data_IF_483353632516
#
_entry.id   IF_483353632516
#
_cell.length_a   1.000
_cell.length_b   1.000
_cell.length_c   1.000
_cell.angle_alpha   90.00
_cell.angle_beta   90.00
_cell.angle_gamma   90.00
#
_symmetry.space_group_name_H-M   'P 1'
#
loop_
_entity.id
_entity.type
_entity.pdbx_description
1 polymer ?
#
# COMPACT_ATOMS: atom_id res chain seq x y z
N UNK A 1 8.29 -2.86 65.57
CA UNK A 1 8.59 -4.32 64.75
C UNK A 1 8.53 -4.35 63.66
N UNK A 2 8.45 -2.95 62.68
CA UNK A 2 8.08 -2.88 61.39
C UNK A 2 9.38 -3.14 60.36
N UNK A 3 10.10 -3.79 60.64
CA UNK A 3 11.47 -3.32 59.98
C UNK A 3 11.60 -4.82 58.85
N UNK A 4 11.83 -5.61 59.51
CA UNK A 4 11.33 -7.37 58.57
C UNK A 4 10.55 -6.99 57.13
N UNK A 5 9.37 -6.38 57.19
CA UNK A 5 8.63 -6.26 56.11
C UNK A 5 9.39 -5.28 55.34
N UNK A 6 9.85 -4.75 55.58
CA UNK A 6 9.91 -3.75 54.71
C UNK A 6 11.27 -4.31 54.05
N UNK A 7 12.04 -4.83 54.58
CA UNK A 7 13.24 -5.76 53.87
C UNK A 7 13.06 -6.54 53.06
N UNK A 8 12.22 -7.51 53.47
CA UNK A 8 11.24 -8.44 52.61
C UNK A 8 10.98 -7.88 51.25
N UNK A 9 10.12 -6.85 51.19
CA UNK A 9 9.31 -6.12 50.10
C UNK A 9 10.71 -5.26 49.22
N UNK A 10 11.65 -4.68 49.79
CA UNK A 10 13.01 -4.51 49.33
C UNK A 10 13.69 -5.40 48.26
N UNK A 11 13.96 -6.76 49.01
CA UNK A 11 14.47 -7.72 47.87
C UNK A 11 13.63 -8.20 47.05
N UNK A 12 12.06 -8.48 47.27
CA UNK A 12 11.49 -8.99 46.49
C UNK A 12 11.29 -7.95 45.11
N UNK A 13 11.01 -6.59 45.94
CA UNK A 13 11.20 -5.63 44.49
C UNK A 13 12.89 -5.86 43.64
N UNK A 14 13.62 -5.78 44.13
CA UNK A 14 14.97 -6.21 43.41
C UNK A 14 15.23 -7.24 42.57
N UNK A 15 14.64 -8.51 43.39
CA UNK A 15 14.35 -9.98 42.16
C UNK A 15 13.32 -9.46 41.13
N UNK A 16 12.34 -8.82 41.24
CA UNK A 16 11.51 -8.80 40.17
C UNK A 16 12.37 -7.42 39.19
N UNK A 17 13.16 -6.64 39.36
CA UNK A 17 14.04 -5.49 38.35
C UNK A 17 15.30 -6.79 37.76
N UNK A 18 15.56 -7.71 38.56
CA UNK A 18 16.61 -8.85 37.71
C UNK A 18 15.90 -9.47 36.94
N UNK A 19 15.12 -10.19 37.68
CA UNK A 19 13.89 -11.15 36.33
C UNK A 19 14.11 -10.02 35.45
N UNK A 20 13.16 -9.32 35.52
CA UNK A 20 12.42 -8.11 34.26
C UNK A 20 13.82 -7.27 33.21
N UNK A 21 14.99 -7.27 34.04
CA UNK A 21 16.35 -7.72 33.04
C UNK A 21 16.38 -8.23 32.25
N UNK A 22 16.48 -9.45 32.50
CA UNK A 22 17.21 -11.11 32.26
C UNK A 22 16.12 -11.16 31.04
N UNK A 23 15.11 -11.02 31.18
CA UNK A 23 13.98 -11.29 30.16
C UNK A 23 14.41 -10.36 29.29
N UNK A 24 14.67 -8.89 28.91
CA UNK A 24 14.91 -7.71 28.11
C UNK A 24 16.18 -8.70 27.31
N UNK A 25 17.18 -8.88 28.30
CA UNK A 25 18.21 -9.19 27.59
C UNK A 25 18.18 -10.72 26.84
N UNK A 26 17.30 -11.48 26.60
CA UNK A 26 16.86 -13.10 26.04
C UNK A 26 15.87 -12.17 24.90
N UNK A 27 15.36 -11.25 24.90
CA UNK A 27 14.28 -11.09 23.81
C UNK A 27 15.21 -10.11 22.94
N UNK A 28 15.89 -9.36 23.16
CA UNK A 28 17.62 -8.95 22.37
C UNK A 28 17.81 -9.87 21.50
N UNK A 29 18.47 -11.11 22.59
CA UNK A 29 19.07 -11.96 21.86
C UNK A 29 17.92 -12.59 20.70
N UNK A 30 17.01 -13.05 20.64
CA UNK A 30 15.88 -13.76 20.25
C UNK A 30 15.24 -12.70 18.51
N UNK A 31 15.35 -11.40 18.99
CA UNK A 31 14.77 -10.62 18.06
C UNK A 31 16.18 -11.16 16.99
N UNK A 32 17.70 -10.89 17.51
CA UNK A 32 19.28 -11.39 16.67
C UNK A 32 19.34 -12.13 15.39
N UNK A 33 18.38 -13.20 16.67
CA UNK A 33 19.40 -14.92 16.02
C UNK A 33 17.67 -14.88 14.86
N UNK A 34 16.15 -14.35 15.05
CA UNK A 34 15.56 -14.00 13.83
C UNK A 34 15.66 -13.18 12.63
N UNK A 35 16.31 -12.19 13.11
CA UNK A 35 16.89 -11.16 12.07
C UNK A 35 18.34 -11.73 11.29
N UNK A 36 19.39 -12.76 11.98
CA UNK A 36 20.01 -13.32 11.11
C UNK A 36 19.14 -14.81 10.28
N UNK A 37 18.23 -15.48 10.70
CA UNK A 37 17.56 -16.54 9.73
C UNK A 37 16.85 -15.59 8.73
N UNK A 38 15.90 -13.98 8.93
CA UNK A 38 15.32 -13.22 8.05
C UNK A 38 16.39 -13.08 6.84
N UNK A 39 17.80 -12.32 6.69
CA UNK A 39 18.74 -12.22 6.00
C UNK A 39 19.30 -13.65 5.29
N UNK A 40 18.73 -14.75 6.18
CA UNK A 40 19.17 -15.68 5.50
C UNK A 40 18.17 -16.63 4.60
N UNK A 41 16.93 -15.73 4.45
CA UNK A 41 15.68 -16.39 3.84
C UNK A 41 14.88 -17.35 4.33
N UNK A 42 15.49 -17.44 5.82
CA UNK A 42 14.64 -18.53 6.45
C UNK A 42 13.69 -18.16 7.59
N UNK A 43 12.82 -17.39 6.10
CA UNK A 43 11.50 -17.13 6.90
C UNK A 43 10.54 -17.92 8.27
N UNK A 44 10.43 -19.10 7.82
CA UNK A 44 9.82 -19.40 9.41
C UNK A 44 9.98 -19.74 10.24
N UNK A 45 11.88 -19.79 10.65
CA UNK A 45 12.59 -19.78 12.01
C UNK A 45 12.85 -18.25 12.27
N UNK A 46 12.26 -17.11 11.03
CA UNK A 46 13.00 -15.75 11.75
C UNK A 46 11.32 -15.24 12.46
N UNK A 47 10.35 -15.96 11.93
CA UNK A 47 8.86 -16.12 12.82
C UNK A 47 9.10 -16.41 14.33
N UNK A 48 9.49 -17.55 14.26
CA UNK A 48 9.81 -18.22 15.59
C UNK A 48 10.75 -17.58 16.27
N UNK A 49 11.38 -17.14 16.10
CA UNK A 49 12.20 -15.76 17.32
C UNK A 49 11.83 -15.08 17.52
N UNK A 50 11.14 -13.85 16.22
CA UNK A 50 10.88 -12.94 16.50
C UNK A 50 9.25 -12.86 17.60
N UNK A 51 8.46 -14.23 17.39
CA UNK A 51 7.62 -14.68 18.28
C UNK A 51 8.24 -14.60 20.07
N UNK A 52 8.99 -15.49 19.58
CA UNK A 52 9.55 -15.42 21.26
C UNK A 52 10.54 -14.14 21.52
N UNK A 53 10.95 -13.23 20.81
CA UNK A 53 10.90 -11.95 21.27
C UNK A 53 10.30 -11.53 22.09
N UNK A 54 8.96 -11.07 21.16
CA UNK A 54 7.62 -10.85 21.89
C UNK A 54 7.33 -10.80 22.89
N UNK A 55 6.99 -12.52 23.05
CA UNK A 55 6.99 -12.90 24.34
C UNK A 55 7.56 -12.93 25.44
N UNK A 56 8.85 -12.54 25.39
CA UNK A 56 10.26 -12.21 26.73
C UNK A 56 10.15 -10.80 26.95
N UNK A 57 9.77 -9.99 25.78
CA UNK A 57 9.85 -8.39 25.66
C UNK A 57 8.68 -8.14 24.72
N UNK A 58 7.51 -7.90 25.02
CA UNK A 58 6.03 -7.07 24.47
C UNK A 58 5.87 -6.19 24.23
N UNK A 59 7.06 -4.76 24.37
CA UNK A 59 7.28 -4.12 24.30
C UNK A 59 8.35 -3.39 23.32
N UNK A 60 9.23 -4.62 22.87
CA UNK A 60 10.30 -4.58 21.71
C UNK A 60 9.76 -4.66 20.15
N UNK A 61 9.07 -2.84 19.86
CA UNK A 61 8.84 -2.98 19.24
C UNK A 61 9.34 -3.22 17.87
N UNK A 62 10.62 -3.30 17.48
CA UNK A 62 11.02 -4.00 16.79
C UNK A 62 11.15 -5.52 16.18
N UNK A 63 10.68 -5.92 17.85
CA UNK A 63 10.36 -7.91 17.33
C UNK A 63 9.23 -7.98 16.80
N UNK A 64 7.96 -7.10 16.29
CA UNK A 64 7.00 -6.75 16.09
C UNK A 64 7.10 -6.59 14.36
N UNK A 65 8.16 -5.37 14.14
CA UNK A 65 7.89 -4.56 13.16
C UNK A 65 8.87 -5.71 12.12
N UNK A 66 9.72 -6.27 12.54
CA UNK A 66 10.69 -7.47 11.94
C UNK A 66 9.44 -8.91 11.50
N UNK A 67 8.60 -9.19 12.79
CA UNK A 67 7.92 -10.10 12.75
C UNK A 67 6.74 -10.23 11.66
N UNK A 68 6.23 -8.92 11.51
CA UNK A 68 5.31 -8.31 10.11
C UNK A 68 6.12 -8.35 8.78
N UNK A 69 6.90 -7.68 8.99
CA UNK A 69 8.03 -7.88 7.30
C UNK A 69 8.02 -9.39 7.14
N UNK A 70 8.82 -10.31 7.87
CA UNK A 70 8.79 -11.81 7.92
C UNK A 70 7.41 -12.26 7.29
N UNK A 71 5.95 -12.39 7.74
CA UNK A 71 4.62 -12.86 6.97
C UNK A 71 4.38 -11.82 5.63
N UNK A 72 5.11 -10.76 5.69
CA UNK A 72 4.79 -9.80 4.33
C UNK A 72 6.25 -10.64 3.00
N UNK A 73 7.21 -11.05 3.71
CA UNK A 73 7.92 -11.45 2.78
C UNK A 73 7.70 -12.91 2.42
N UNK A 74 6.54 -13.39 2.89
CA UNK A 74 6.14 -14.44 2.82
C UNK A 74 4.88 -14.14 1.84
N UNK A 75 4.34 -13.20 1.48
CA UNK A 75 2.82 -12.76 1.12
C UNK A 75 3.49 -12.80 -0.37
N UNK A 76 2.43 -12.95 -1.74
CA UNK A 76 2.35 -13.14 -2.74
C UNK A 76 1.15 -12.11 -3.21
N UNK A 77 1.87 -11.11 -3.78
CA UNK A 77 0.50 -9.85 -4.26
C UNK A 77 -0.42 -10.41 -5.31
N UNK A 78 -1.55 -10.74 -5.55
CA UNK A 78 -2.17 -11.18 -6.44
C UNK A 78 -2.90 -12.42 -6.01
N UNK A 79 -2.19 -13.51 -5.44
CA UNK A 79 -2.40 -14.98 -5.18
C UNK A 79 -3.46 -14.90 -4.32
N UNK A 80 -4.61 -15.49 -4.66
CA UNK A 80 -6.49 -15.41 -3.91
C UNK A 80 -6.20 -16.81 -3.20
N UNK A 81 -5.49 -17.07 -2.66
CA UNK A 81 -5.27 -18.59 -2.22
C UNK A 81 -5.30 -18.20 0.26
N UNK A 82 -6.12 -18.45 0.67
CA UNK A 82 -6.73 -18.87 1.88
C UNK A 82 -5.08 -17.87 2.60
N UNK A 83 -4.59 -19.18 2.43
CA UNK A 83 -2.40 -19.08 2.80
C UNK A 83 -1.75 -17.84 2.92
N UNK A 84 -2.02 -17.82 1.24
CA UNK A 84 -1.66 -16.21 1.38
C UNK A 84 -2.24 -15.16 1.70
N UNK A 85 -4.04 -14.69 2.03
CA UNK A 85 -4.17 -14.12 2.72
C UNK A 85 -4.05 -14.01 3.88
N UNK A 86 -3.39 -15.37 4.68
CA UNK A 86 -3.30 -15.16 6.30
C UNK A 86 -2.25 -14.75 6.13
N UNK A 87 -0.91 -14.56 5.34
CA UNK A 87 0.08 -13.93 5.64
C UNK A 87 0.03 -12.44 5.95
N UNK A 88 -1.02 -12.08 5.28
CA UNK A 88 -1.01 -10.74 4.80
C UNK A 88 -1.79 -10.34 6.12
N UNK A 89 -2.87 -10.75 6.45
CA UNK A 89 -3.42 -10.70 7.51
C UNK A 89 -2.47 -10.25 8.67
N UNK A 90 -1.78 -11.11 8.98
CA UNK A 90 -0.81 -11.43 10.46
C UNK A 90 0.08 -10.14 10.12
N UNK A 91 0.42 -10.42 9.02
CA UNK A 91 1.31 -9.26 8.89
C UNK A 91 0.73 -7.38 8.96
N UNK A 92 -0.17 -7.29 8.61
CA UNK A 92 -1.12 -6.25 8.67
C UNK A 92 -1.48 -5.79 10.38
N UNK A 93 -1.77 -7.15 11.38
CA UNK A 93 -2.44 -7.19 12.61
C UNK A 93 -0.64 -7.09 13.20
N UNK A 94 0.19 -6.86 12.93
CA UNK A 94 1.96 -7.03 13.68
C UNK A 94 1.99 -5.41 13.46
N UNK A 95 1.58 -4.97 12.38
CA UNK A 95 1.98 -3.51 11.70
C UNK A 95 0.87 -2.73 12.20
N UNK A 96 -0.29 -3.13 12.36
CA UNK A 96 -1.51 -2.01 13.50
C UNK A 96 -0.81 -1.94 15.31
N UNK A 97 -0.38 -3.06 15.64
CA UNK A 97 0.25 -3.30 17.20
C UNK A 97 1.06 -2.45 17.00
N UNK A 98 2.12 -1.94 16.01
CA UNK A 98 3.35 -0.90 16.10
C UNK A 98 2.62 0.39 15.44
N UNK A 99 1.82 0.65 14.98
CA UNK A 99 0.69 2.05 14.95
C UNK A 99 0.12 2.61 16.05
N UNK A 100 -0.33 1.36 16.82
CA UNK A 100 -1.06 1.53 18.68
C UNK A 100 0.40 2.34 18.99
N UNK A 101 1.45 2.43 19.08
CA UNK A 101 2.72 2.70 19.49
C UNK A 101 3.10 3.85 19.14
N UNK A 102 3.57 3.71 17.90
CA UNK A 102 3.69 4.82 17.17
C UNK A 102 2.98 5.21 15.71
N UNK A 103 2.15 5.75 15.97
CA UNK A 103 1.21 6.24 14.95
C UNK A 103 1.33 6.70 13.82
N UNK A 104 2.64 7.76 13.72
CA UNK A 104 3.11 7.64 12.93
C UNK A 104 4.31 6.99 12.03
N UNK A 105 4.66 5.98 12.34
CA UNK A 105 5.12 4.73 11.64
C UNK A 105 5.39 4.31 10.25
N UNK A 106 5.89 5.37 9.46
CA UNK A 106 6.30 5.52 7.95
C UNK A 106 6.04 4.11 7.43
N UNK A 107 6.81 3.15 7.92
CA UNK A 107 7.53 2.02 7.38
C UNK A 107 6.01 0.64 7.58
N UNK A 108 5.50 0.83 8.94
CA UNK A 108 4.22 0.14 9.00
C UNK A 108 2.79 0.33 7.86
N UNK A 109 2.63 2.06 7.89
CA UNK A 109 1.97 2.81 7.09
C UNK A 109 2.03 2.12 6.21
N UNK A 110 3.43 2.00 4.80
CA UNK A 110 3.74 1.50 3.62
C UNK A 110 3.50 0.47 3.54
N UNK A 111 3.68 -0.90 4.18
CA UNK A 111 3.47 -1.90 4.25
C UNK A 111 1.94 -2.34 4.18
N UNK A 112 1.35 -1.62 5.39
CA UNK A 112 -0.41 -2.19 5.33
C UNK A 112 -0.60 -1.60 4.13
N UNK A 113 -0.07 -0.38 3.65
CA UNK A 113 -0.91 -0.10 2.19
C UNK A 113 -0.70 -1.03 0.87
N UNK A 114 0.81 -1.39 0.84
CA UNK A 114 1.17 -2.17 0.04
C UNK A 114 0.48 -4.08 0.08
N UNK A 115 0.37 -4.40 1.33
CA UNK A 115 -0.76 -5.43 1.59
C UNK A 115 -1.99 -5.62 1.45
N UNK A 116 -2.66 -4.56 1.35
CA UNK A 116 -3.56 -4.23 1.19
C UNK A 116 -4.34 -4.42 -0.53
N UNK A 117 -3.47 -3.63 -0.60
CA UNK A 117 -2.93 -3.67 -2.42
C UNK A 117 -2.92 -4.95 -3.23
N UNK A 118 -1.98 -5.81 -2.84
CA UNK A 118 -1.91 -6.70 -3.06
C UNK A 118 -2.66 -7.94 -2.46
N UNK A 119 -3.64 -7.91 -1.66
CA UNK A 119 -4.79 -8.70 -1.60
C UNK A 119 -6.15 -8.11 -2.65
N UNK A 120 -5.79 -6.99 -2.51
CA UNK A 120 -6.94 -6.62 -3.76
C UNK A 120 -6.82 -7.24 -5.36
N UNK A 121 -6.09 -7.54 -5.60
CA UNK A 121 -5.19 -7.64 -6.58
C UNK A 121 -5.78 -9.17 -7.20
N UNK A 122 -5.54 -10.23 -5.75
CA UNK A 122 -5.81 -11.20 -6.13
C UNK A 122 -7.61 -11.56 -6.06
N UNK A 123 -8.35 -10.48 -5.96
CA UNK A 123 -9.66 -11.02 -5.55
C UNK A 123 -10.43 -10.72 -7.47
N UNK A 124 -11.70 -11.19 -7.94
CA UNK A 124 -12.26 -11.93 -8.44
C UNK A 124 -13.40 -10.38 -8.68
N UNK A 125 -14.29 -9.85 -7.93
CA UNK A 125 -15.31 -8.72 -8.21
C UNK A 125 -14.97 -7.53 -8.17
N UNK A 126 -14.86 -6.92 -8.68
CA UNK A 126 -14.57 -5.53 -8.14
C UNK A 126 -15.43 -4.85 -6.70
N UNK A 127 -16.24 -5.43 -6.58
CA UNK A 127 -16.67 -4.92 -5.11
C UNK A 127 -15.51 -5.39 -4.17
N UNK A 128 -15.14 -6.50 -4.15
CA UNK A 128 -13.93 -6.82 -3.68
C UNK A 128 -12.89 -5.95 -3.38
N UNK A 129 -12.28 -6.00 -4.91
CA UNK A 129 -11.25 -4.99 -5.39
C UNK A 129 -11.19 -3.72 -4.37
N UNK A 130 -12.12 -3.20 -4.37
CA UNK A 130 -12.53 -1.63 -4.50
C UNK A 130 -12.43 -1.58 -2.80
N UNK A 131 -12.78 -2.63 -1.97
CA UNK A 131 -12.94 -2.83 -0.58
C UNK A 131 -11.36 -2.84 -0.16
N UNK A 132 -10.43 -3.72 -0.61
CA UNK A 132 -8.95 -3.70 -0.46
C UNK A 132 -7.90 -2.20 -0.75
N UNK A 133 -8.60 -1.67 -1.84
CA UNK A 133 -8.16 -0.68 -2.61
C UNK A 133 -8.18 0.64 -1.24
N UNK A 134 -9.77 0.80 -1.24
CA UNK A 134 -10.29 1.92 -0.39
C UNK A 134 -9.08 1.75 1.07
N UNK A 135 -8.71 0.76 1.73
CA UNK A 135 -7.62 0.38 2.51
C UNK A 135 -6.81 0.59 2.41
N UNK A 136 -6.05 0.45 1.19
CA UNK A 136 -4.91 1.22 0.56
C UNK A 136 -4.64 2.35 0.60
N UNK A 137 -5.26 2.89 0.15
CA UNK A 137 -5.71 4.65 -0.11
C UNK A 137 -5.96 5.28 1.28
N UNK A 138 -6.21 4.72 2.02
CA UNK A 138 -6.79 5.20 3.50
C UNK A 138 -5.05 5.66 4.33
N UNK A 139 -4.27 4.14 3.91
CA UNK A 139 -3.29 4.05 4.32
C UNK A 139 -2.22 5.44 4.06
N UNK A 140 -2.55 5.26 2.54
CA UNK A 140 -1.60 6.22 2.26
C UNK A 140 -1.78 7.74 1.97
N UNK A 141 -2.86 8.55 2.37
CA UNK A 141 -3.44 9.29 2.87
C UNK A 141 -2.80 9.66 4.45
N UNK A 142 -2.80 8.56 4.84
CA UNK A 142 -1.60 8.87 6.33
C UNK A 142 -0.35 9.25 6.37
N UNK A 143 0.11 8.32 5.46
CA UNK A 143 1.82 8.54 4.62
C UNK A 143 1.54 10.38 4.21
N UNK A 144 0.85 10.84 3.26
CA UNK A 144 0.30 12.54 2.93
C UNK A 144 0.22 13.17 3.95
N UNK A 145 0.22 12.89 5.23
CA UNK A 145 0.06 13.45 6.33
C UNK A 145 1.02 13.97 6.95
N UNK A 146 1.97 12.85 6.94
CA UNK A 146 3.45 12.37 7.36
C UNK A 146 4.38 13.02 6.22
N UNK A 147 4.33 12.83 4.87
CA UNK A 147 5.08 13.24 4.17
C UNK A 147 4.35 13.94 3.02
N UNK A 148 4.01 15.20 3.14
CA UNK A 148 3.37 15.53 1.58
C UNK A 148 3.99 15.96 0.26
N UNK A 149 5.48 15.25 0.72
CA UNK A 149 6.58 16.34 -0.40
C UNK A 149 6.61 14.94 -0.66
N UNK A 150 6.37 13.84 -0.77
CA UNK A 150 6.53 12.75 -1.09
C UNK A 150 5.77 12.45 -2.50
N UNK A 151 5.99 12.24 -3.78
CA UNK A 151 4.87 11.45 -4.74
C UNK A 151 4.78 10.66 -5.16
N UNK A 152 5.52 9.54 -4.41
CA UNK A 152 4.92 7.95 -4.65
C UNK A 152 3.56 8.01 -3.94
N UNK A 153 3.41 8.72 -2.66
CA UNK A 153 2.22 8.28 -2.03
C UNK A 153 0.99 8.65 -3.13
N UNK A 154 0.94 10.06 -3.53
CA UNK A 154 0.08 10.56 -4.67
C UNK A 154 -0.11 9.78 -5.40
N UNK A 155 0.95 9.17 -6.41
CA UNK A 155 0.89 7.96 -7.61
C UNK A 155 0.41 7.32 -7.20
N UNK A 156 0.80 6.39 -5.93
CA UNK A 156 -0.20 4.97 -5.47
C UNK A 156 -1.45 5.19 -5.68
N UNK A 157 -2.38 6.12 -4.94
CA UNK A 157 -3.82 6.54 -5.06
C UNK A 157 -4.17 6.80 -6.56
N UNK A 158 -3.56 7.34 -7.02
CA UNK A 158 -4.23 7.22 -8.82
C UNK A 158 -3.84 6.41 -9.55
N UNK A 159 -3.21 5.21 -9.09
CA UNK A 159 -2.84 4.06 -9.87
C UNK A 159 -4.36 3.41 -8.97
N UNK A 160 -4.54 3.01 -7.94
CA UNK A 160 -5.66 2.57 -7.21
C UNK A 160 -6.47 2.75 -8.24
N UNK A 161 -7.38 3.76 -8.40
CA UNK A 161 -8.02 4.81 -8.92
C UNK A 161 -8.29 4.28 -10.42
N UNK A 162 -7.42 4.41 -11.55
CA UNK A 162 -7.21 4.26 -12.67
C UNK A 162 -7.44 2.61 -12.63
N UNK A 163 -7.20 1.92 -11.84
CA UNK A 163 -7.00 0.18 -11.87
C UNK A 163 -8.83 0.01 -11.36
N UNK A 164 -9.58 1.15 -10.50
CA UNK A 164 -10.93 0.66 -10.33
C UNK A 164 -11.41 0.85 -11.61
N UNK A 165 -11.51 2.46 -12.43
CA UNK A 165 -12.14 2.79 -13.51
C UNK A 165 -12.11 1.86 -14.45
N UNK A 166 -10.78 1.77 -15.13
CA UNK A 166 -10.50 0.54 -15.97
C UNK A 166 -11.48 -1.02 -15.72
N UNK A 167 -11.18 -1.52 -14.85
CA UNK A 167 -11.73 -2.80 -14.37
C UNK A 167 -13.48 -2.71 -14.47
N UNK A 168 -14.16 -1.32 -13.53
CA UNK A 168 -15.33 -0.82 -14.04
C UNK A 168 -15.66 -0.70 -15.51
N UNK A 169 -15.21 -0.51 -16.39
CA UNK A 169 -15.18 0.22 -17.85
C UNK A 169 -15.38 -1.34 -19.03
N UNK A 170 -14.28 -1.98 -18.33
CA UNK A 170 -13.75 -3.32 -18.99
C UNK A 170 -15.61 -4.23 -19.04
N UNK A 171 -15.65 -4.62 -17.54
CA UNK A 171 -17.35 -4.84 -16.67
C UNK A 171 -18.13 -4.32 -18.42
N UNK A 172 -18.43 -3.05 -18.00
CA UNK A 172 -19.17 -2.29 -18.67
C UNK A 172 -19.46 -2.55 -20.35
N UNK A 173 -18.22 -2.43 -21.33
CA UNK A 173 -17.74 -2.94 -22.67
C UNK A 173 -18.21 -4.34 -22.61
N UNK A 174 -17.71 -5.03 -21.86
CA UNK A 174 -18.38 -6.80 -21.95
C UNK A 174 -19.65 -6.84 -21.93
N UNK A 175 -20.67 -6.05 -21.03
CA UNK A 175 -22.15 -6.28 -20.75
C UNK A 175 -22.76 -5.95 -21.57
N UNK A 176 -22.52 -4.57 -22.37
CA UNK A 176 -23.07 -3.85 -23.16
C UNK A 176 -22.17 -4.09 -24.80
N UNK A 177 -21.96 -5.46 -25.41
CA UNK A 177 -20.89 -5.91 -26.41
C UNK A 177 -20.14 -5.30 -26.86
N UNK A 178 -19.27 -4.12 -26.46
CA UNK A 178 -18.77 -3.07 -27.42
C UNK A 178 -17.06 -3.27 -26.44
N UNK A 179 -16.60 -4.38 -27.44
CA UNK A 179 -15.17 -4.78 -26.80
C UNK A 179 -13.91 -3.47 -27.46
N UNK A 180 -14.46 -2.74 -28.26
CA UNK A 180 -13.31 -1.99 -28.99
C UNK A 180 -13.23 -0.75 -27.93
N UNK A 181 -12.03 -0.11 -27.61
CA UNK A 181 -11.76 0.64 -27.14
C UNK A 181 -12.44 1.92 -27.68
N UNK A 182 -12.19 2.43 -28.47
CA UNK A 182 -12.00 3.17 -29.46
C UNK A 182 -13.91 3.54 -29.92
N UNK A 183 -14.68 2.90 -29.70
CA UNK A 183 -15.95 2.55 -29.83
C UNK A 183 -16.11 3.19 -28.93
N UNK A 184 -17.40 4.36 -28.88
CA UNK A 184 -18.02 4.80 -27.95
C UNK A 184 -19.36 4.08 -26.91
N UNK A 185 -19.02 4.07 -26.13
CA UNK A 185 -20.92 3.34 -25.18
C UNK A 185 -21.73 4.25 -25.42
N UNK A 186 -22.75 2.89 -25.42
CA UNK A 186 -24.08 3.70 -25.63
C UNK A 186 -24.43 4.45 -24.32
N UNK A 187 -25.39 5.29 -24.32
CA UNK A 187 -25.45 6.82 -23.26
C UNK A 187 -26.11 6.24 -22.16
N UNK A 188 -27.13 5.16 -22.34
CA UNK A 188 -27.09 4.68 -21.00
C UNK A 188 -25.47 3.52 -20.04
N UNK A 189 -25.01 3.03 -20.79
CA UNK A 189 -23.95 2.51 -20.16
C UNK A 189 -22.59 3.86 -19.85
N UNK A 190 -22.55 4.29 -20.54
CA UNK A 190 -21.83 5.91 -20.22
C UNK A 190 -22.34 6.80 -19.09
N UNK A 191 -23.70 6.60 -19.19
CA UNK A 191 -24.45 7.64 -17.71
C UNK A 191 -23.87 6.35 -16.28
N UNK A 192 -24.25 5.28 -16.49
CA UNK A 192 -24.34 4.27 -15.25
C UNK A 192 -22.56 4.23 -14.98
N UNK A 193 -21.64 4.31 -15.71
CA UNK A 193 -20.25 3.79 -15.95
C UNK A 193 -20.10 5.13 -15.10
N UNK A 194 -20.40 6.50 -15.47
CA UNK A 194 -19.93 7.76 -14.88
C UNK A 194 -20.36 7.78 -13.42
N UNK A 195 -21.87 7.48 -13.02
CA UNK A 195 -21.69 7.44 -11.76
C UNK A 195 -21.23 6.26 -10.45
N UNK A 196 -20.56 5.62 -11.32
CA UNK A 196 -19.43 4.54 -10.70
C UNK A 196 -18.31 5.32 -10.20
N UNK A 197 -17.80 5.85 -11.59
CA UNK A 197 -16.31 6.02 -11.93
C UNK A 197 -15.87 7.88 -11.94
N UNK A 198 -17.41 8.46 -11.86
CA UNK A 198 -16.75 9.77 -11.73
C UNK A 198 -15.54 10.43 -10.76
N UNK A 199 -16.26 9.95 -9.64
CA UNK A 199 -15.28 10.69 -8.38
C UNK A 199 -13.94 9.95 -8.23
N UNK A 200 -13.65 8.59 -8.61
CA UNK A 200 -13.04 7.75 -8.91
C UNK A 200 -11.63 8.65 -9.75
N UNK A 201 -12.03 8.68 -10.86
CA UNK A 201 -11.78 9.50 -12.17
C UNK A 201 -10.90 11.15 -12.01
N UNK A 202 -11.81 11.19 -11.11
CA UNK A 202 -11.45 12.72 -10.84
C UNK A 202 -10.09 12.50 -9.72
N UNK A 203 -10.61 12.21 -8.51
CA UNK A 203 -9.17 11.68 -7.34
C UNK A 203 -8.11 11.01 -8.25
N UNK A 204 -8.75 10.34 -9.24
CA UNK A 204 -7.21 9.58 -10.06
C UNK A 204 -6.57 10.70 -10.54
N UNK A 205 -7.09 11.75 -11.32
CA UNK A 205 -6.37 12.78 -12.30
C UNK A 205 -5.71 13.48 -11.04
N UNK A 206 -6.17 14.19 -9.46
CA UNK A 206 -5.64 15.24 -8.88
C UNK A 206 -4.61 14.23 -7.83
N UNK A 207 -4.50 13.49 -7.68
CA UNK A 207 -3.60 12.66 -6.81
C UNK A 207 -2.62 12.23 -8.40
N UNK A 208 -2.21 11.88 -9.48
CA UNK A 208 -1.35 11.85 -10.40
C UNK A 208 -1.00 13.21 -10.98
N UNK A 209 -1.78 14.60 -10.96
CA UNK A 209 -1.22 15.82 -11.38
C UNK A 209 -0.63 16.13 -9.86
N UNK A 210 -0.69 15.66 -8.62
CA UNK A 210 0.04 16.12 -7.74
C UNK A 210 1.39 15.91 -7.34
N UNK A 211 1.47 14.50 -7.71
CA UNK A 211 2.54 13.43 -7.58
C UNK A 211 3.75 14.19 -9.16
N UNK A 212 3.03 14.41 -10.05
CA UNK A 212 3.75 15.01 -11.26
C UNK A 212 4.34 16.53 -10.97
N UNK A 213 3.49 17.24 -9.69
CA UNK A 213 3.81 18.75 -9.73
C UNK A 213 5.09 18.67 -8.64
N UNK A 214 5.06 17.72 -7.70
CA UNK A 214 6.38 17.06 -7.02
C UNK A 214 7.49 16.49 -8.04
N UNK A 215 7.27 15.81 -8.82
CA UNK A 215 8.31 15.41 -9.75
C UNK A 215 7.48 15.40 -10.98
N UNK A 216 8.03 16.52 -11.78
CA UNK A 216 7.89 16.62 -12.94
C UNK A 216 8.10 15.67 -14.21
N UNK A 217 9.30 14.56 -14.11
CA UNK A 217 9.56 13.98 -14.38
C UNK A 217 9.57 12.18 -14.25
N UNK A 218 8.57 12.55 -13.41
CA UNK A 218 7.38 10.93 -12.70
C UNK A 218 6.96 10.19 -13.96
N UNK A 219 7.89 9.68 -14.91
CA UNK A 219 7.14 9.21 -15.81
C UNK A 219 6.33 8.15 -15.63
N UNK A 220 5.99 7.17 -14.39
CA UNK A 220 5.10 6.56 -15.02
C UNK A 220 3.70 7.34 -13.89
N UNK A 221 3.67 8.27 -13.34
CA UNK A 221 2.72 9.46 -12.81
C UNK A 221 2.01 10.23 -14.07
N UNK A 222 3.11 10.46 -14.98
CA UNK A 222 2.57 10.87 -16.40
C UNK A 222 2.18 9.42 -17.22
N UNK A 223 2.35 8.18 -17.42
CA UNK A 223 2.11 7.66 -18.15
C UNK A 223 0.35 6.94 -17.69
N UNK A 224 0.37 6.93 -16.27
CA UNK A 224 -1.12 6.91 -15.80
C UNK A 224 -1.84 7.79 -15.18
N UNK A 225 -1.69 8.64 -15.85
CA UNK A 225 -2.62 10.45 -16.41
C UNK A 225 -3.34 10.71 -17.52
N UNK A 226 -2.37 9.73 -18.50
CA UNK A 226 -2.88 9.54 -20.11
C UNK A 226 -3.92 8.44 -19.76
N UNK A 227 -3.59 7.17 -18.95
CA UNK A 227 -4.53 6.25 -18.61
C UNK A 227 -6.40 6.84 -18.42
N UNK A 228 -5.61 7.61 -17.40
CA UNK A 228 -7.29 7.76 -16.34
C UNK A 228 -7.77 8.96 -17.24
N UNK A 229 -7.22 10.06 -18.44
CA UNK A 229 -7.93 10.45 -19.26
C UNK A 229 -8.61 9.81 -20.05
N UNK A 230 -8.28 8.44 -20.76
CA UNK A 230 -8.71 8.24 -21.49
C UNK A 230 -9.81 7.17 -20.94
N UNK A 231 -10.10 6.90 -19.92
CA UNK A 231 -11.01 6.74 -18.92
C UNK A 231 -12.18 7.86 -18.63
N UNK A 232 -11.55 9.10 -18.98
CA UNK A 232 -12.29 9.91 -18.46
C UNK A 232 -13.33 10.81 -19.78
N UNK A 233 -12.31 10.11 -21.01
CA UNK A 233 -13.45 10.27 -22.58
C UNK A 233 -14.56 9.24 -22.69
N UNK A 234 -14.68 8.15 -21.98
CA UNK A 234 -15.29 6.97 -22.37
C UNK A 234 -16.51 7.29 -21.05
N UNK A 235 -16.33 8.31 -20.26
CA UNK A 235 -17.25 9.03 -19.28
C UNK A 235 -17.99 10.28 -19.59
N UNK A 236 -17.56 10.81 -20.93
CA UNK A 236 -17.94 11.97 -21.44
C UNK A 236 -19.38 11.90 -21.84
N UNK A 237 -19.73 13.14 -21.56
CA UNK A 237 -21.36 13.19 -22.06
C UNK A 237 -21.55 13.36 -23.21
N UNK A 238 -20.54 14.57 -23.70
CA UNK A 238 -20.47 15.32 -25.20
C UNK A 238 -19.82 14.21 -25.78
N UNK A 239 -19.28 14.77 -26.95
CA UNK A 239 -18.45 14.35 -28.11
C UNK A 239 -17.35 15.58 -27.83
N UNK A 240 -17.50 16.66 -27.64
CA UNK A 240 -16.54 18.27 -27.19
C UNK A 240 -15.53 17.38 -25.80
N UNK A 241 -16.47 16.87 -25.00
CA UNK A 241 -15.65 16.74 -23.87
C UNK A 241 -14.82 15.23 -23.80
N UNK A 242 -15.29 14.06 -24.82
CA UNK A 242 -14.53 13.45 -25.09
C UNK A 242 -13.08 13.49 -25.46
N UNK A 243 -13.24 14.68 -26.99
CA UNK A 243 -12.30 14.97 -27.81
C UNK A 243 -11.12 16.05 -26.70
N UNK A 244 -11.49 16.69 -26.01
CA UNK A 244 -10.74 17.43 -25.03
C UNK A 244 -9.88 16.57 -24.09
N UNK A 245 -10.51 15.43 -23.06
CA UNK A 245 -10.03 14.18 -22.57
C UNK A 245 -8.75 13.20 -23.42
N UNK A 246 -8.98 12.88 -24.82
CA UNK A 246 -8.48 12.76 -25.61
C UNK A 246 -7.24 13.17 -26.26
N UNK A 247 -7.22 14.35 -26.18
CA UNK A 247 -6.11 15.51 -26.44
C UNK A 247 -5.29 15.39 -24.94
N UNK A 248 -5.82 15.32 -24.05
CA UNK A 248 -4.70 15.48 -22.37
C UNK A 248 -4.30 14.11 -22.53
N UNK A 249 -4.99 13.12 -22.66
CA UNK A 249 -4.60 11.71 -23.34
C UNK A 249 -3.13 11.72 -23.94
N UNK A 250 -3.34 11.96 -24.99
CA UNK A 250 -2.62 12.07 -26.24
C UNK A 250 -0.68 13.27 -25.75
N UNK A 251 -1.27 14.52 -24.98
CA UNK A 251 -0.51 15.43 -24.48
C UNK A 251 0.46 14.79 -23.61
N UNK A 252 -0.04 14.17 -22.60
CA UNK A 252 0.69 13.33 -21.58
C UNK A 252 1.40 12.06 -22.30
N UNK A 253 0.63 10.98 -23.44
CA UNK A 253 1.81 10.24 -24.32
C UNK A 253 2.71 10.59 -24.56
N UNK A 254 2.63 12.02 -25.36
CA UNK A 254 4.00 12.65 -25.95
C UNK A 254 4.88 12.84 -24.77
N UNK A 255 4.56 13.81 -23.53
CA UNK A 255 5.30 14.21 -22.98
C UNK A 255 6.37 12.69 -22.00
N UNK A 256 5.17 11.42 -21.61
CA UNK A 256 6.15 10.32 -21.33
C UNK A 256 7.07 9.81 -22.64
N UNK A 257 6.76 9.94 -23.57
CA UNK A 257 7.94 9.55 -24.96
C UNK A 257 9.16 10.52 -24.48
N UNK A 258 8.91 12.10 -24.90
CA UNK A 258 9.76 12.92 -24.72
C UNK A 258 10.91 12.45 -23.32
N UNK A 259 9.99 12.30 -22.42
CA UNK A 259 11.26 12.36 -21.13
C UNK A 259 11.92 11.00 -20.98
N UNK A 260 10.99 9.97 -21.36
CA UNK A 260 12.29 8.60 -22.00
C UNK A 260 13.62 8.72 -22.77
N UNK A 261 12.93 9.58 -24.25
CA UNK A 261 14.10 9.81 -25.06
C UNK A 261 15.25 10.70 -24.44
N UNK A 262 14.73 11.42 -23.83
CA UNK A 262 15.88 12.16 -23.13
C UNK A 262 16.73 11.57 -21.92
N UNK A 263 16.39 10.82 -21.12
CA UNK A 263 16.91 9.65 -20.38
C UNK A 263 17.72 8.38 -20.93
N UNK A 264 17.42 8.38 -22.58
CA UNK A 264 18.53 7.45 -22.78
C UNK A 264 19.51 8.53 -23.82
N UNK A 265 19.50 9.64 -24.45
CA UNK A 265 20.37 10.43 -24.72
C UNK A 265 21.03 11.04 -23.40
N UNK A 266 21.37 11.01 -22.82
CA UNK A 266 21.46 11.46 -21.74
C UNK A 266 23.07 10.39 -21.37
N UNK A 267 24.39 11.35 -21.54
CA UNK A 267 25.67 10.59 -21.10
C UNK A 267 25.96 10.19 -19.69
N UNK A 268 26.26 9.00 -19.98
CA UNK A 268 26.25 8.11 -18.32
C UNK A 268 27.41 8.95 -17.43
N UNK A 269 26.79 9.61 -16.44
CA UNK A 269 28.22 10.61 -15.46
C UNK A 269 28.53 9.56 -14.34
#
# INVERSE_FOLDING_TARGET
MRRPAKLALALALSALLFAAGCSKLLARDELNKGVRAYKAAQFDTAIEHFQRAIELDPSLLNARIYLAIAYASQFVPGNPSEENKELARKAIEEFERVLEKDPKNVLALGYIASLYYGLGGGEKTLEEIRKWFEKSKEYRRKLIQIDAQNPEHYYSIGVLNWALCHRANEETRLSYRVPRADERLPERARKELAEKNGALADEGVEMLEKAIQINPKYVDAIAYLNLIYRQKADLAETPQDREHYLDLADQMFDRQKRLREEAQGAPIQ
#
